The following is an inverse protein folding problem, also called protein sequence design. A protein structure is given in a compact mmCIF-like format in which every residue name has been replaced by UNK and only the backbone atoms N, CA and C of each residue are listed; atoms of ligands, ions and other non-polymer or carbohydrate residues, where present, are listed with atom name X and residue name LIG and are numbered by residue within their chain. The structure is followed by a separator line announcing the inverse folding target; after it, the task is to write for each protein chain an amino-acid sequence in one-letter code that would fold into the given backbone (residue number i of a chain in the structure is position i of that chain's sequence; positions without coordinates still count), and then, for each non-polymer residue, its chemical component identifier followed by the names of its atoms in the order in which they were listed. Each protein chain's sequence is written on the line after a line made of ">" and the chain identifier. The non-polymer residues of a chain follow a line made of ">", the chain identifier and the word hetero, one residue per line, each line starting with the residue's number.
data_IF_574703750852
#
_entry.id   IF_574703750852
#
_cell.length_a   1.000
_cell.length_b   1.000
_cell.length_c   1.000
_cell.angle_alpha   90.00
_cell.angle_beta   90.00
_cell.angle_gamma   90.00
#
_symmetry.space_group_name_H-M   'P 1'
#
loop_
_entity.id
_entity.type
_entity.pdbx_description
1 polymer ?
#
# COMPACT_ATOMS: atom_id res chain seq x y z
N UNK A 1 -4.43 -10.72 -11.29
CA UNK A 1 -5.42 -10.18 -11.86
C UNK A 1 -4.97 -8.50 -11.75
N UNK A 2 -4.59 -8.07 -10.45
CA UNK A 2 -4.45 -6.65 -10.30
C UNK A 2 -3.04 -6.57 -11.43
N UNK A 3 -2.13 -6.74 -10.79
CA UNK A 3 -0.35 -7.26 -11.20
C UNK A 3 -0.69 -6.84 -13.39
N UNK A 4 -1.68 -7.80 -13.60
CA UNK A 4 -1.92 -7.86 -15.45
C UNK A 4 -2.38 -6.48 -15.38
N UNK A 5 -3.79 -6.28 -15.17
CA UNK A 5 -4.04 -4.72 -14.95
C UNK A 5 -3.26 -3.57 -14.82
N UNK A 6 -2.10 -3.64 -14.28
CA UNK A 6 -1.13 -2.67 -14.17
C UNK A 6 -0.35 -2.57 -15.25
N UNK A 7 0.15 -3.54 -15.80
CA UNK A 7 0.95 -3.13 -17.07
C UNK A 7 -0.28 -2.86 -18.27
N UNK A 8 -1.27 -3.36 -18.38
CA UNK A 8 -2.30 -2.76 -19.45
C UNK A 8 -2.80 -0.88 -18.95
N UNK A 9 -3.21 -0.80 -17.80
CA UNK A 9 -2.95 0.74 -17.54
C UNK A 9 -1.76 1.40 -18.04
N UNK A 10 -0.28 0.97 -17.45
CA UNK A 10 0.76 1.21 -17.67
C UNK A 10 1.02 2.23 -19.17
N UNK A 11 0.48 0.65 -20.23
CA UNK A 11 0.83 0.52 -20.98
C UNK A 11 -0.31 1.66 -22.19
N UNK A 12 -1.68 1.74 -21.75
CA UNK A 12 -2.64 2.33 -22.49
C UNK A 12 -2.45 3.64 -21.82
N UNK A 13 -1.95 4.07 -20.74
CA UNK A 13 -1.70 5.40 -19.99
C UNK A 13 -0.56 6.72 -20.16
N UNK A 14 0.31 4.96 -20.76
CA UNK A 14 1.90 5.82 -20.58
C UNK A 14 2.74 6.75 -19.02
N UNK A 15 2.08 5.61 -18.19
CA UNK A 15 2.19 6.02 -16.74
C UNK A 15 3.03 4.87 -16.11
N UNK A 16 3.79 5.43 -14.87
CA UNK A 16 4.18 4.52 -14.19
C UNK A 16 2.63 3.41 -13.36
N UNK A 17 2.65 2.37 -12.84
CA UNK A 17 1.56 2.05 -11.92
C UNK A 17 2.61 1.08 -10.44
N UNK A 18 2.19 1.91 -9.65
CA UNK A 18 2.29 1.52 -7.65
C UNK A 18 1.01 0.41 -7.62
N UNK A 19 2.19 -0.95 -7.12
CA UNK A 19 1.10 -1.91 -6.54
C UNK A 19 1.38 -1.87 -5.08
N UNK A 20 0.17 -1.11 -3.94
CA UNK A 20 0.94 -1.35 -2.61
C UNK A 20 0.23 -2.80 -2.32
N UNK A 21 1.40 -3.29 -1.26
CA UNK A 21 1.20 -3.78 -0.55
C UNK A 21 1.52 -4.55 0.63
N UNK A 22 0.74 -4.45 1.45
CA UNK A 22 1.06 -4.77 3.11
C UNK A 22 2.06 -5.94 3.11
N UNK A 23 2.93 -6.04 4.23
CA UNK A 23 3.50 -7.17 4.96
C UNK A 23 3.03 -8.34 4.85
N UNK A 24 1.77 -8.64 5.80
CA UNK A 24 1.20 -9.99 5.50
C UNK A 24 0.91 -10.69 4.35
N UNK A 25 0.62 -9.51 3.06
CA UNK A 25 0.15 -10.06 2.01
C UNK A 25 1.26 -10.11 1.39
N UNK A 26 2.51 -10.07 1.33
CA UNK A 26 3.68 -10.01 0.91
C UNK A 26 4.29 -11.48 1.34
N UNK A 27 3.64 -12.02 2.72
CA UNK A 27 4.25 -13.01 3.37
C UNK A 27 3.27 -14.25 3.12
N UNK A 28 2.32 -13.89 2.58
CA UNK A 28 1.45 -15.09 2.56
C UNK A 28 1.62 -16.06 1.06
N UNK A 29 1.41 -17.15 1.32
CA UNK A 29 1.31 -18.26 -0.17
C UNK A 29 -0.14 -18.59 -0.44
N UNK A 30 -0.69 -18.43 -1.52
CA UNK A 30 -1.72 -19.28 -1.91
C UNK A 30 -1.53 -19.88 -3.56
N UNK A 31 -2.39 -20.52 -3.97
CA UNK A 31 -2.60 -20.92 -5.19
C UNK A 31 -2.40 -20.55 -6.22
N UNK A 32 -1.95 -20.31 -7.34
CA UNK A 32 -1.89 -19.73 -8.27
C UNK A 32 -2.56 -20.35 -9.59
N UNK A 33 -2.92 -19.27 -10.61
CA UNK A 33 -4.01 -20.42 -11.63
C UNK A 33 -3.14 -20.06 -12.50
N UNK A 34 -2.02 -20.18 -13.33
CA UNK A 34 -1.43 -20.10 -14.64
C UNK A 34 -2.15 -20.19 -15.99
N UNK A 35 -1.90 -19.05 -16.52
CA UNK A 35 -2.55 -18.81 -17.75
C UNK A 35 -1.42 -18.66 -19.04
N UNK A 36 -1.52 -19.10 -19.85
CA UNK A 36 -0.96 -18.57 -21.26
C UNK A 36 -0.55 -17.22 -21.65
N UNK A 37 0.77 -17.36 -21.89
CA UNK A 37 1.58 -15.95 -21.88
C UNK A 37 1.90 -15.62 -23.24
N UNK A 38 0.66 -14.24 -23.18
CA UNK A 38 0.31 -13.33 -24.62
C UNK A 38 1.67 -13.19 -25.10
N UNK A 39 1.53 -13.28 -26.43
CA UNK A 39 2.49 -12.61 -27.32
C UNK A 39 2.96 -11.69 -27.48
N UNK A 40 3.74 -10.86 -27.09
CA UNK A 40 3.92 -8.85 -26.77
C UNK A 40 4.98 -9.15 -28.08
N UNK A 41 4.79 -8.23 -29.17
CA UNK A 41 5.26 -7.48 -30.29
C UNK A 41 6.14 -6.45 -29.66
N UNK A 42 7.57 -6.66 -29.55
CA UNK A 42 8.90 -6.05 -29.18
C UNK A 42 8.51 -4.58 -29.91
N UNK A 43 8.61 -3.24 -29.03
CA UNK A 43 8.94 -2.38 -30.12
C UNK A 43 10.01 -2.02 -29.97
N UNK A 44 10.59 -1.28 -31.18
CA UNK A 44 11.76 -0.90 -31.64
C UNK A 44 12.18 -0.07 -30.48
N UNK A 45 13.48 -0.05 -30.00
CA UNK A 45 13.59 1.31 -29.22
C UNK A 45 14.10 2.85 -30.05
N UNK A 46 13.49 3.68 -29.46
CA UNK A 46 13.22 4.91 -29.96
C UNK A 46 13.70 5.94 -29.22
N UNK A 47 14.44 7.10 -29.37
CA UNK A 47 15.12 7.89 -28.80
C UNK A 47 14.67 9.02 -28.45
N UNK A 48 13.61 9.39 -27.15
CA UNK A 48 12.46 10.27 -26.85
C UNK A 48 13.05 11.33 -25.77
N UNK A 49 14.05 11.98 -26.66
CA UNK A 49 14.39 13.25 -25.56
C UNK A 49 13.49 14.16 -24.45
N UNK A 50 12.55 14.39 -25.93
CA UNK A 50 11.57 15.53 -25.04
C UNK A 50 10.30 14.98 -24.25
N UNK A 51 10.50 13.38 -24.29
CA UNK A 51 10.02 12.52 -23.04
C UNK A 51 10.45 12.06 -22.01
N UNK A 52 12.15 12.02 -22.02
CA UNK A 52 12.82 11.29 -20.76
C UNK A 52 13.86 12.44 -20.66
N UNK A 53 13.97 13.66 -21.09
CA UNK A 53 15.16 14.70 -20.44
C UNK A 53 14.13 15.66 -20.19
N UNK A 54 14.17 16.29 -18.52
CA UNK A 54 13.02 16.85 -18.10
C UNK A 54 13.98 18.44 -18.00
N UNK A 55 14.29 18.94 -18.67
CA UNK A 55 14.54 20.00 -18.96
C UNK A 55 13.62 21.04 -18.85
N UNK A 56 13.27 22.39 -18.01
CA UNK A 56 12.58 23.18 -17.57
C UNK A 56 11.43 23.47 -18.86
N UNK A 57 11.77 23.48 -20.56
CA UNK A 57 11.45 23.72 -21.24
C UNK A 57 10.27 22.29 -21.52
N UNK A 58 10.74 21.39 -21.30
CA UNK A 58 10.19 20.00 -21.77
C UNK A 58 9.31 19.65 -20.80
N UNK A 59 9.98 20.08 -19.44
CA UNK A 59 8.75 19.93 -18.16
C UNK A 59 7.59 20.43 -18.44
N UNK A 60 7.35 21.75 -19.02
CA UNK A 60 6.61 22.74 -18.79
C UNK A 60 5.45 22.17 -19.87
N UNK A 61 5.74 21.27 -21.11
CA UNK A 61 5.20 21.06 -21.82
C UNK A 61 4.00 19.38 -21.62
N UNK A 62 4.79 18.86 -20.74
CA UNK A 62 5.12 17.52 -20.46
C UNK A 62 3.38 17.72 -19.14
N UNK A 63 3.35 18.48 -18.35
CA UNK A 63 2.57 18.71 -17.38
C UNK A 63 1.05 18.83 -17.87
N UNK A 64 0.94 19.58 -19.05
CA UNK A 64 0.03 19.24 -20.19
C UNK A 64 -0.46 18.04 -20.27
N UNK A 65 0.53 17.35 -20.84
CA UNK A 65 0.32 15.90 -20.95
C UNK A 65 -0.27 15.20 -19.33
N UNK A 66 0.53 15.53 -17.90
CA UNK A 66 -0.17 14.92 -17.40
C UNK A 66 -1.47 15.25 -16.72
N UNK A 67 -1.96 16.28 -16.81
CA UNK A 67 -3.06 17.04 -16.62
C UNK A 67 -4.66 16.42 -17.88
N UNK A 68 -3.90 16.21 -19.09
CA UNK A 68 -5.09 15.28 -19.79
C UNK A 68 -5.05 13.95 -19.46
N UNK A 69 -3.78 13.12 -18.58
CA UNK A 69 -3.80 11.77 -18.57
C UNK A 69 -4.54 11.50 -17.45
N UNK A 70 -4.26 12.18 -16.55
CA UNK A 70 -4.95 11.87 -15.18
C UNK A 70 -6.64 12.27 -15.07
N UNK A 71 -6.97 12.96 -16.19
CA UNK A 71 -8.04 13.73 -15.94
C UNK A 71 -9.02 11.93 -16.84
N UNK A 72 -8.37 11.18 -18.16
CA UNK A 72 -8.73 9.89 -18.50
C UNK A 72 -8.52 8.78 -17.80
N UNK A 73 -7.36 9.00 -16.72
CA UNK A 73 -7.13 7.91 -15.55
C UNK A 73 -8.58 7.93 -14.24
N UNK A 74 -8.98 9.43 -14.16
CA UNK A 74 -10.10 9.51 -13.56
C UNK A 74 -11.63 8.44 -14.28
N UNK A 75 -11.68 8.89 -15.28
CA UNK A 75 -12.85 8.00 -15.78
C UNK A 75 -12.45 6.47 -16.33
N UNK A 76 -11.13 6.36 -16.36
CA UNK A 76 -10.80 4.97 -16.56
C UNK A 76 -11.14 4.77 -14.82
N UNK A 77 -10.90 5.07 -14.08
CA UNK A 77 -11.17 4.58 -12.45
C UNK A 77 -12.61 4.28 -11.86
N UNK A 78 -13.68 5.43 -12.57
CA UNK A 78 -15.17 4.99 -12.19
C UNK A 78 -15.64 4.01 -12.96
N UNK A 79 -14.62 2.92 -13.84
CA UNK A 79 -15.33 2.19 -14.45
C UNK A 79 -14.13 0.74 -13.87
N UNK A 80 -13.28 1.04 -13.20
CA UNK A 80 -12.57 -0.10 -13.20
C UNK A 80 -13.29 -1.48 -12.41
N UNK A 81 -13.21 -2.51 -12.78
CA UNK A 81 -13.94 -3.56 -12.89
C UNK A 81 -13.69 -4.19 -11.25
N UNK A 82 -12.24 -3.51 -10.86
CA UNK A 82 -12.07 -4.12 -9.52
C UNK A 82 -12.31 -3.03 -8.18
N UNK A 83 -12.60 -1.82 -8.78
CA UNK A 83 -13.68 -1.30 -7.39
C UNK A 83 -15.27 -1.61 -7.49
N UNK A 84 -15.35 -2.12 -6.76
CA UNK A 84 -16.59 -2.82 -6.20
C UNK A 84 -17.36 -2.70 -5.62
N UNK A 85 -19.09 -1.74 -5.68
CA UNK A 85 -19.61 -1.79 -4.69
C UNK A 85 -20.48 -3.12 -4.53
N UNK A 86 -20.96 -3.48 -3.28
CA UNK A 86 -21.74 -4.47 -3.10
C UNK A 86 -23.13 -3.93 -1.68
N UNK A 87 -24.18 -3.80 -2.30
CA UNK A 87 -24.79 -3.77 -1.24
C UNK A 87 -25.57 -4.82 -0.90
N UNK A 88 -26.39 -4.40 0.39
CA UNK A 88 -27.29 -4.85 1.07
C UNK A 88 -28.51 -3.87 1.46
N UNK A 89 -29.84 -4.74 0.79
CA UNK A 89 -30.90 -4.11 0.52
C UNK A 89 -31.53 -3.34 2.00
N UNK A 90 -31.21 -4.31 3.34
CA UNK A 90 -31.59 -4.12 4.36
C UNK A 90 -30.75 -3.73 5.29
N UNK A 91 -29.76 -3.06 5.34
CA UNK A 91 -28.89 -2.04 5.66
C UNK A 91 -28.57 -0.73 5.10
N UNK A 92 -28.97 0.26 6.16
CA UNK A 92 -28.05 1.66 5.62
C UNK A 92 -27.10 1.81 6.36
N UNK A 93 -26.67 0.84 6.77
CA UNK A 93 -24.62 0.81 6.91
C UNK A 93 -23.78 0.76 5.59
N UNK A 94 -22.73 1.55 5.40
CA UNK A 94 -22.11 1.51 4.36
C UNK A 94 -20.54 1.11 5.21
N UNK A 95 -19.47 0.41 4.32
CA UNK A 95 -17.86 0.34 4.48
C UNK A 95 -17.33 0.75 3.45
N UNK A 96 -16.61 1.78 3.81
CA UNK A 96 -15.78 1.85 2.31
C UNK A 96 -13.90 1.22 3.21
N UNK A 97 -12.90 0.43 1.80
CA UNK A 97 -11.74 0.09 2.18
C UNK A 97 -11.39 0.07 0.58
N UNK A 98 -9.95 -0.32 1.20
CA UNK A 98 -8.67 -0.44 0.01
C UNK A 98 -8.25 -2.00 0.44
N UNK A 99 -7.22 -2.35 -0.53
CA UNK A 99 -6.45 -3.36 -0.43
C UNK A 99 -6.87 -4.94 0.93
N UNK A 100 -5.83 -5.29 1.46
CA UNK A 100 -6.29 -6.35 2.43
C UNK A 100 -7.78 -5.82 3.68
N UNK A 101 -7.73 -4.34 3.99
CA UNK A 101 -8.52 -4.00 5.16
C UNK A 101 -10.27 -4.15 4.50
N UNK A 102 -10.55 -4.28 3.27
CA UNK A 102 -11.59 -5.00 2.60
C UNK A 102 -12.30 -6.79 3.26
N UNK A 103 -11.01 -6.95 3.15
CA UNK A 103 -11.02 -8.13 3.54
C UNK A 103 -12.01 -8.50 5.18
N UNK A 104 -10.52 -7.49 6.02
CA UNK A 104 -10.96 -7.55 7.31
C UNK A 104 -12.07 -7.09 7.71
N UNK A 105 -12.65 -5.81 6.85
CA UNK A 105 -14.08 -5.48 7.09
C UNK A 105 -15.24 -6.51 6.64
N UNK A 106 -14.97 -7.13 5.68
CA UNK A 106 -15.71 -8.31 5.10
C UNK A 106 -16.07 -9.08 6.35
N UNK A 107 -14.83 -9.84 6.88
CA UNK A 107 -15.13 -10.97 8.12
C UNK A 107 -15.62 -10.14 9.14
N UNK A 108 -15.19 -8.76 9.74
CA UNK A 108 -16.47 -8.43 11.13
C UNK A 108 -17.67 -7.77 10.64
N UNK A 109 -17.77 -7.11 9.69
CA UNK A 109 -19.48 -6.88 9.57
C UNK A 109 -20.14 -7.67 8.88
N UNK A 110 -19.39 -8.84 7.68
CA UNK A 110 -20.57 -9.88 7.18
C UNK A 110 -21.10 -9.38 6.09
N UNK A 111 -21.93 -9.74 5.70
CA UNK A 111 -22.60 -9.61 4.26
C UNK A 111 -24.06 -8.61 4.87
N UNK A 112 -24.26 -8.53 6.25
CA UNK A 112 -25.13 -7.90 6.85
C UNK A 112 -25.22 -6.15 6.77
N UNK A 113 -24.08 -5.45 5.87
CA UNK A 113 -23.68 -4.23 5.43
C UNK A 113 -23.52 -3.60 4.34
N UNK A 114 -23.54 -2.67 3.48
CA UNK A 114 -23.11 -2.66 2.34
C UNK A 114 -21.37 -2.14 1.98
N UNK A 115 -21.21 -2.91 1.10
CA UNK A 115 -19.29 -2.66 1.52
C UNK A 115 -19.05 -2.07 -0.14
N UNK A 116 -18.24 -1.60 -0.23
CA UNK A 116 -17.26 -0.39 -1.10
C UNK A 116 -16.14 -0.88 -0.97
N UNK A 117 -15.47 -1.83 -1.73
CA UNK A 117 -14.08 -1.87 -2.26
C UNK A 117 -13.04 -0.69 -3.61
N UNK A 118 -12.29 -0.19 -2.90
CA UNK A 118 -11.58 0.50 -3.75
C UNK A 118 -10.41 -0.17 -3.82
N UNK A 119 -10.03 -0.99 -5.04
CA UNK A 119 -8.89 -1.27 -5.90
C UNK A 119 -8.02 -0.16 -6.47
N UNK A 120 -8.51 0.62 -7.19
CA UNK A 120 -7.75 1.38 -7.42
C UNK A 120 -8.30 2.69 -6.57
N UNK A 121 -7.06 3.04 -6.07
CA UNK A 121 -7.16 4.26 -4.83
C UNK A 121 -6.73 5.49 -5.64
N UNK A 122 -5.93 5.58 -6.31
CA UNK A 122 -5.36 7.22 -7.19
C UNK A 122 -5.53 6.83 -8.83
N UNK A 123 -5.97 7.87 -9.25
CA UNK A 123 -6.93 8.73 -9.14
C UNK A 123 -8.89 8.27 -8.52
N UNK A 124 -9.26 8.59 -7.62
CA UNK A 124 -10.21 7.89 -6.83
C UNK A 124 -11.20 7.86 -7.69
N UNK A 125 -12.54 6.70 -7.52
CA UNK A 125 -13.97 7.27 -8.15
C UNK A 125 -14.44 8.08 -7.52
N UNK A 126 -14.87 9.32 -7.58
CA UNK A 126 -15.62 10.20 -6.60
C UNK A 126 -17.12 9.67 -6.90
N UNK A 127 -17.29 9.72 -8.09
CA UNK A 127 -18.61 9.65 -8.86
C UNK A 127 -19.02 8.12 -7.76
N UNK A 128 -18.33 7.04 -8.06
CA UNK A 128 -18.61 5.56 -7.78
C UNK A 128 -18.93 5.81 -5.72
N UNK A 129 -17.79 6.79 -5.67
CA UNK A 129 -17.70 6.63 -3.96
C UNK A 129 -18.94 7.48 -3.58
N UNK A 130 -19.49 8.45 -3.93
CA UNK A 130 -20.44 9.36 -3.89
C UNK A 130 -21.83 8.69 -4.07
N UNK A 131 -21.63 7.89 -5.35
CA UNK A 131 -23.35 7.12 -5.19
C UNK A 131 -23.38 6.56 -3.99
N UNK A 132 -22.48 5.84 -3.87
CA UNK A 132 -22.68 4.77 -2.74
C UNK A 132 -22.80 5.03 -1.36
N UNK A 133 -22.03 6.59 -0.62
CA UNK A 133 -22.59 7.05 0.39
C UNK A 133 -24.00 7.91 0.16
N UNK A 134 -24.08 8.32 -1.18
CA UNK A 134 -25.83 9.20 -0.88
C UNK A 134 -26.65 8.00 -0.78
N UNK A 135 -27.03 6.32 -0.28
CA UNK A 135 -27.38 5.63 -0.26
C UNK A 135 -27.14 4.88 1.28
N UNK A 136 -26.73 5.44 2.06
CA UNK A 136 -25.90 4.98 3.39
C UNK A 136 -26.41 5.96 4.24
N UNK A 137 -26.99 6.18 5.53
CA UNK A 137 -26.79 6.81 6.42
C UNK A 137 -25.95 7.12 7.21
N UNK A 138 -25.12 5.93 7.55
CA UNK A 138 -23.92 5.79 8.05
C UNK A 138 -22.46 4.95 7.54
N UNK A 139 -21.55 5.43 7.41
CA UNK A 139 -20.49 5.17 6.64
C UNK A 139 -19.21 4.93 7.54
N UNK A 140 -18.82 3.83 7.34
CA UNK A 140 -17.62 3.53 8.48
C UNK A 140 -16.45 3.08 7.06
N UNK A 141 -15.22 4.53 7.28
CA UNK A 141 -13.98 4.01 7.14
C UNK A 141 -12.93 2.96 7.26
N UNK A 142 -12.48 1.94 7.11
CA UNK A 142 -11.57 1.07 7.04
C UNK A 142 -10.09 1.16 6.07
N UNK A 143 -9.49 1.67 6.57
CA UNK A 143 -8.21 2.23 6.06
C UNK A 143 -6.70 2.01 6.71
N UNK A 144 -5.63 1.75 6.77
CA UNK A 144 -4.68 1.73 7.30
C UNK A 144 -3.92 3.28 7.03
N UNK A 145 -3.27 3.43 8.75
CA UNK A 145 -2.58 4.63 8.56
C UNK A 145 -2.94 5.59 8.31
N UNK A 146 -2.71 7.07 7.50
CA UNK A 146 -3.42 8.26 7.53
C UNK A 146 -4.70 8.41 6.54
N UNK A 147 -5.69 9.47 6.90
CA UNK A 147 -7.24 9.14 6.26
C UNK A 147 -7.39 9.57 5.25
N UNK A 148 -6.52 8.64 3.99
CA UNK A 148 -6.73 9.40 3.24
C UNK A 148 -7.81 9.25 2.40
N UNK A 149 -8.66 7.91 2.46
CA UNK A 149 -9.91 7.17 1.78
C UNK A 149 -11.29 8.40 2.54
N UNK A 150 -11.01 8.90 3.91
CA UNK A 150 -12.02 9.05 4.84
C UNK A 150 -11.85 10.72 4.23
N UNK A 151 -10.47 11.61 4.17
CA UNK A 151 -10.59 12.80 3.72
C UNK A 151 -11.62 12.89 2.37
N UNK A 152 -11.28 12.18 1.75
CA UNK A 152 -11.49 12.23 0.54
C UNK A 152 -13.01 12.03 0.33
N UNK A 153 -13.77 11.35 0.99
CA UNK A 153 -15.29 11.20 1.63
C UNK A 153 -15.92 12.63 2.34
N UNK A 154 -14.72 12.98 3.32
CA UNK A 154 -15.54 14.19 3.75
C UNK A 154 -15.21 15.44 3.03
N UNK A 155 -14.24 14.95 2.06
CA UNK A 155 -14.34 16.52 0.77
C UNK A 155 -15.70 16.62 0.02
N UNK A 156 -15.92 15.16 -0.48
CA UNK A 156 -17.59 15.22 -0.77
C UNK A 156 -18.42 15.66 0.17
N UNK A 157 -18.92 15.80 1.07
CA UNK A 157 -19.63 16.33 1.94
C UNK A 157 -20.15 15.64 3.13
N UNK A 158 -19.72 14.07 2.78
CA UNK A 158 -20.25 13.09 4.10
C UNK A 158 -19.82 13.77 5.52
N UNK A 159 -19.87 12.36 6.01
CA UNK A 159 -19.69 12.58 7.75
C UNK A 159 -19.12 11.35 8.25
N UNK A 160 -17.96 10.90 7.84
CA UNK A 160 -17.65 9.35 7.82
C UNK A 160 -17.54 9.00 9.18
N UNK A 161 -16.81 7.82 9.74
CA UNK A 161 -16.24 7.02 10.77
C UNK A 161 -15.44 6.60 10.20
N UNK A 162 -14.09 7.56 11.01
CA UNK A 162 -12.76 6.72 10.47
C UNK A 162 -12.00 6.83 11.77
N UNK A 163 -10.87 7.37 11.88
CA UNK A 163 -9.54 7.62 12.65
C UNK A 163 -10.39 8.22 13.93
N UNK A 164 -11.23 8.46 14.26
CA UNK A 164 -12.47 9.01 15.23
C UNK A 164 -12.23 7.48 16.07
N UNK A 165 -12.65 6.39 15.29
CA UNK A 165 -13.06 5.27 16.11
C UNK A 165 -11.75 4.01 15.80
N UNK A 166 -10.87 4.15 14.79
CA UNK A 166 -10.00 3.10 14.13
C UNK A 166 -8.59 3.72 14.77
N UNK A 167 -7.38 3.09 15.24
CA UNK A 167 -6.18 3.99 15.24
C UNK A 167 -5.83 4.09 13.63
N UNK A 168 -4.37 5.62 13.90
CA UNK A 168 -4.45 5.68 12.82
C UNK A 168 -2.95 5.40 12.52
N UNK A 169 -2.31 4.30 13.38
CA UNK A 169 -1.22 3.74 13.52
C UNK A 169 -1.07 1.80 13.63
N UNK A 170 -0.37 1.25 13.49
CA UNK A 170 -0.60 -0.44 13.65
C UNK A 170 -1.09 -1.11 12.90
N UNK A 171 -1.16 -2.16 12.40
CA UNK A 171 -1.81 -2.56 11.38
C UNK A 171 -2.96 -3.34 11.75
N UNK A 172 -4.23 -2.79 10.87
CA UNK A 172 -5.44 -3.10 11.37
C UNK A 172 -6.09 -4.66 10.69
N UNK A 173 -6.74 -4.92 11.49
CA UNK A 173 -7.31 -6.72 11.68
C UNK A 173 -8.69 -6.77 12.15
N UNK A 174 -9.24 -7.47 11.81
CA UNK A 174 -9.85 -7.87 12.44
C UNK A 174 -10.62 -7.45 13.63
N UNK A 175 -9.31 -8.05 14.49
CA UNK A 175 -9.53 -8.03 15.82
C UNK A 175 -9.23 -6.31 16.22
N UNK A 176 -8.91 -6.09 15.73
CA UNK A 176 -8.78 -4.03 15.98
C UNK A 176 -10.04 -3.44 15.39
N UNK A 177 -10.91 -4.17 14.31
CA UNK A 177 -11.86 -3.40 14.12
C UNK A 177 -13.03 -3.73 15.14
N UNK A 178 -12.90 -5.11 15.38
CA UNK A 178 -13.77 -5.88 16.51
C UNK A 178 -13.78 -5.20 17.80
N UNK A 179 -12.21 -4.63 18.72
CA UNK A 179 -12.60 -4.21 19.77
C UNK A 179 -12.75 -2.19 19.09
N UNK A 180 -12.60 -2.03 18.65
CA UNK A 180 -12.92 0.01 18.13
C UNK A 180 -14.24 -0.36 18.15
N UNK A 181 -15.28 -0.63 17.64
CA UNK A 181 -16.50 -0.79 17.32
C UNK A 181 -17.34 -1.72 18.45
N UNK A 182 -17.21 -2.78 18.99
CA UNK A 182 -17.43 -3.17 19.92
C UNK A 182 -16.51 -3.55 21.31
N UNK A 183 -16.01 -2.86 21.54
CA UNK A 183 -14.92 -2.98 22.80
C UNK A 183 -14.78 -4.69 22.98
N UNK A 184 -14.65 -5.43 21.76
CA UNK A 184 -14.77 -7.12 21.97
C UNK A 184 -13.12 -7.69 21.94
N UNK A 185 -12.70 -8.28 22.94
CA UNK A 185 -11.83 -8.58 22.52
C UNK A 185 -11.62 -9.90 22.33
N UNK A 186 -11.20 -11.03 21.25
CA UNK A 186 -10.84 -12.26 21.31
C UNK A 186 -10.00 -13.19 21.81
N UNK A 187 -10.63 -14.01 22.68
CA UNK A 187 -9.73 -14.85 23.38
C UNK A 187 -8.32 -15.59 22.54
N UNK A 188 -7.16 -14.85 23.22
CA UNK A 188 -5.74 -14.96 22.92
C UNK A 188 -5.68 -16.72 23.08
N UNK A 189 -5.12 -17.53 22.70
CA UNK A 189 -4.04 -18.34 23.04
C UNK A 189 -2.67 -17.85 23.63
N UNK A 190 -2.54 -18.22 25.33
CA UNK A 190 -1.89 -17.25 25.84
C UNK A 190 -0.55 -18.90 25.31
N UNK A 191 0.70 -18.20 24.96
CA UNK A 191 2.00 -19.43 24.42
C UNK A 191 2.61 -18.48 25.56
N UNK A 192 2.84 -19.80 26.64
CA UNK A 192 4.64 -19.86 26.96
C UNK A 192 5.60 -18.91 27.05
N UNK A 193 5.22 -17.33 26.80
CA UNK A 193 6.22 -16.70 25.96
C UNK A 193 8.10 -16.72 26.63
N UNK A 194 8.08 -17.58 27.44
CA UNK A 194 9.70 -17.80 28.20
C UNK A 194 10.09 -18.95 27.31
N UNK A 195 9.25 -19.64 26.26
CA UNK A 195 9.68 -20.34 25.67
C UNK A 195 9.68 -19.81 24.29
N UNK A 196 9.64 -19.35 24.06
CA UNK A 196 9.96 -18.34 22.37
C UNK A 196 11.02 -17.52 22.47
N UNK A 197 12.07 -18.35 21.78
CA UNK A 197 13.59 -17.43 21.65
C UNK A 197 12.82 -16.61 20.59
N UNK A 198 13.64 -15.07 20.72
CA UNK A 198 13.43 -14.04 19.72
C UNK A 198 14.44 -14.43 18.82
N UNK A 199 14.04 -14.64 17.43
CA UNK A 199 14.55 -14.62 16.09
C UNK A 199 14.59 -13.10 14.58
N UNK A 200 15.46 -12.35 15.65
CA UNK A 200 15.30 -10.87 14.73
C UNK A 200 16.32 -11.48 13.92
N UNK A 201 15.97 -10.78 12.27
CA UNK A 201 16.72 -10.99 11.59
C UNK A 201 18.25 -10.97 11.68
N UNK A 202 18.77 -11.43 11.00
CA UNK A 202 20.49 -11.50 11.01
C UNK A 202 20.90 -11.63 9.69
N UNK A 203 22.32 -11.54 9.64
CA UNK A 203 22.91 -11.66 8.49
C UNK A 203 23.59 -12.88 8.31
N UNK A 204 23.27 -13.30 7.15
CA UNK A 204 23.33 -15.05 6.62
C UNK A 204 24.93 -15.22 7.75
N UNK A 205 25.09 -16.94 7.15
CA UNK A 205 26.26 -17.36 7.74
C UNK A 205 27.03 -17.16 6.23
N UNK A 206 28.23 -16.48 5.96
CA UNK A 206 29.39 -16.77 5.24
C UNK A 206 28.89 -15.18 4.72
N UNK A 207 27.87 -14.56 4.69
CA UNK A 207 27.62 -12.92 4.28
C UNK A 207 28.66 -12.24 3.86
N UNK A 208 28.97 -11.47 2.90
CA UNK A 208 30.30 -10.53 2.66
C UNK A 208 30.21 -9.57 3.26
N UNK A 209 28.94 -8.69 3.66
CA UNK A 209 28.68 -7.95 4.86
C UNK A 209 29.06 -7.92 6.05
N UNK A 210 29.15 -9.21 6.76
CA UNK A 210 29.79 -9.23 7.76
C UNK A 210 31.51 -8.60 7.78
N UNK A 211 32.15 -8.80 7.04
CA UNK A 211 33.46 -8.46 7.19
C UNK A 211 33.52 -6.84 6.60
N UNK A 212 32.45 -6.53 5.92
CA UNK A 212 33.10 -5.11 5.62
C UNK A 212 31.95 -4.22 6.50
N UNK A 213 31.39 -5.17 7.55
CA UNK A 213 30.76 -4.28 8.59
C UNK A 213 32.05 -4.34 10.05
N UNK A 214 32.49 -5.19 10.10
CA UNK A 214 33.58 -5.83 11.08
C UNK A 214 34.82 -4.55 11.13
N UNK A 215 35.39 -4.20 9.26
CA UNK A 215 36.23 -3.34 9.44
C UNK A 215 35.64 -2.10 9.36
N UNK A 216 34.50 -1.42 8.95
CA UNK A 216 34.12 0.20 9.03
C UNK A 216 33.60 0.19 10.86
N UNK A 217 33.37 -0.38 11.26
CA UNK A 217 32.81 -0.79 12.63
C UNK A 217 33.92 -0.24 13.62
N UNK A 218 35.22 -0.22 12.87
CA UNK A 218 36.57 0.20 13.54
C UNK A 218 37.19 1.39 12.97
N UNK A 219 36.30 1.74 12.44
CA UNK A 219 36.75 3.55 12.05
C UNK A 219 36.45 4.76 13.13
N UNK A 220 36.82 5.31 13.86
CA UNK A 220 36.59 6.85 14.39
C UNK A 220 36.37 7.98 13.81
N UNK A 221 35.07 8.32 14.60
CA UNK A 221 35.23 10.11 13.35
C UNK A 221 34.48 9.61 12.81
N UNK A 222 33.96 9.06 11.96
CA UNK A 222 32.94 8.90 10.89
C UNK A 222 31.58 8.70 10.96
N UNK A 223 30.73 8.73 10.55
CA UNK A 223 29.24 8.60 10.27
C UNK A 223 28.85 7.66 9.28
N UNK A 224 28.38 6.48 9.61
CA UNK A 224 27.90 5.77 8.48
C UNK A 224 26.35 5.43 8.45
N UNK A 225 26.17 5.74 6.80
CA UNK A 225 24.86 6.20 6.27
C UNK A 225 24.53 4.82 5.52
N UNK A 226 23.31 3.77 5.81
CA UNK A 226 23.07 2.94 5.16
C UNK A 226 21.84 2.99 4.59
N UNK A 227 21.05 2.06 3.63
CA UNK A 227 20.36 1.40 3.55
C UNK A 227 19.38 0.75 3.92
N UNK A 228 18.20 0.73 3.54
CA UNK A 228 16.87 -0.45 4.34
C UNK A 228 17.63 -1.52 3.33
N UNK A 229 17.78 -2.92 4.44
CA UNK A 229 17.74 -4.72 3.67
C UNK A 229 19.04 -4.68 4.33
N UNK A 230 19.66 -5.57 3.90
CA UNK A 230 20.63 -6.13 4.58
C UNK A 230 21.68 -5.61 5.34
N UNK A 231 22.09 -4.21 4.37
CA UNK A 231 23.11 -3.27 5.34
C UNK A 231 22.63 -2.61 6.81
N UNK A 232 20.79 -2.37 7.01
CA UNK A 232 20.73 -2.17 8.16
C UNK A 232 20.92 -3.15 9.28
N UNK A 233 21.13 -4.15 8.74
CA UNK A 233 21.61 -5.13 9.98
C UNK A 233 23.00 -5.05 10.79
N UNK A 234 23.62 -4.39 10.07
CA UNK A 234 24.86 -3.42 10.54
C UNK A 234 24.87 -2.90 11.58
N UNK A 235 23.57 -2.59 12.13
CA UNK A 235 23.68 -1.71 13.15
C UNK A 235 23.64 -2.28 14.17
N UNK A 236 23.24 -3.71 14.73
CA UNK A 236 23.21 -4.69 15.32
C UNK A 236 24.37 -4.57 16.40
N UNK A 237 24.27 -5.44 17.01
CA UNK A 237 25.66 -6.06 17.88
C UNK A 237 26.25 -7.31 16.76
N UNK A 238 27.25 -7.69 16.83
CA UNK A 238 28.33 -7.03 17.48
C UNK A 238 28.85 -5.75 16.77
N UNK A 239 28.51 -5.45 15.23
CA UNK A 239 29.23 -4.52 14.50
C UNK A 239 28.62 -3.08 15.12
N UNK A 240 27.25 -2.97 15.09
CA UNK A 240 27.17 -1.08 15.41
C UNK A 240 27.93 -0.28 14.50
N UNK A 241 27.41 -0.59 13.17
CA UNK A 241 28.09 -0.20 11.87
C UNK A 241 27.46 0.90 11.15
N UNK A 242 26.25 1.21 11.95
CA UNK A 242 25.25 2.42 11.19
C UNK A 242 24.62 3.56 12.33
N UNK A 243 24.95 4.65 11.90
CA UNK A 243 24.40 5.74 12.41
C UNK A 243 22.97 5.93 12.38
N UNK A 244 22.64 5.99 10.57
CA UNK A 244 21.20 6.61 10.07
C UNK A 244 21.20 5.70 8.49
N UNK A 245 19.54 5.43 8.25
CA UNK A 245 19.17 4.92 7.41
C UNK A 245 17.75 5.44 7.17
N UNK A 246 17.24 5.15 5.90
CA UNK A 246 15.52 6.21 5.85
C UNK A 246 15.27 5.02 4.92
N UNK A 247 15.63 4.94 4.00
CA UNK A 247 14.86 4.04 2.52
C UNK A 247 16.05 2.89 2.01
N UNK A 248 15.32 2.20 1.04
CA UNK A 248 16.13 1.85 -0.03
C UNK A 248 16.82 2.56 -0.38
N UNK A 249 18.50 2.65 -1.04
CA UNK A 249 19.59 3.95 -1.53
C UNK A 249 19.38 4.99 -1.53
N UNK A 250 18.80 5.50 0.00
CA UNK A 250 19.41 6.50 0.36
C UNK A 250 20.49 7.07 1.20
N UNK A 251 21.48 6.04 1.27
CA UNK A 251 22.51 6.16 1.47
C UNK A 251 23.00 7.40 0.90
N UNK A 252 23.21 7.28 -0.43
CA UNK A 252 23.82 8.60 -1.32
C UNK A 252 23.64 9.94 -1.38
N UNK A 253 21.99 9.99 -0.22
CA UNK A 253 21.33 11.56 0.03
C UNK A 253 21.35 11.70 1.06
N UNK A 254 22.17 10.94 2.34
CA UNK A 254 21.93 11.30 3.37
C UNK A 254 23.55 12.50 4.07
#
# INVERSE_FOLDING_TARGET
>A
DMTKLAFDISEQFDTPVLIRMTTRVCHSKSPVITGERPEVTLKPYERKGNKYVCVPAVAKKLRVNIESRTAKLKEFSEKCIYNKAEYNAESNIGVISSGISYYYAKEVFGSGVSHLKLAMTWPLSLDLIKDFCDRMEKIYIIEENDPYLEEAVRALGFKPLGKDIFPPYDEMTPDTIRKSLFGETLPTISADTEVVINRPPTLCAGCPHRGFFYEIAKRKNVMISGDIGCYTLGMAPPYNAMDSTICMGASLSI
#
